data_IF_876711327683
#
_entry.id   IF_876711327683
#
_cell.length_a   1.000
_cell.length_b   1.000
_cell.length_c   1.000
_cell.angle_alpha   90.00
_cell.angle_beta   90.00
_cell.angle_gamma   90.00
#
_symmetry.space_group_name_H-M   'P 1'
#
loop_
_entity.id
_entity.type
_entity.pdbx_description
1 polymer ?
#
# COMPACT_ATOMS: atom_id res chain seq x y z
N UNK A 1 -11.90 -0.18 -9.43
CA UNK A 1 -12.75 -0.89 -7.69
C UNK A 1 -13.48 0.90 -7.15
N UNK A 2 -14.91 0.12 -7.22
CA UNK A 2 -15.63 1.46 -5.68
C UNK A 2 -15.29 1.26 -4.57
N UNK A 3 -16.04 2.40 -4.15
CA UNK A 3 -15.88 2.58 -2.27
C UNK A 3 -16.79 1.22 -2.07
N UNK A 4 -17.24 0.58 -2.50
CA UNK A 4 -17.84 -0.98 -1.47
C UNK A 4 -17.10 -2.04 -1.73
N UNK A 5 -15.87 -2.00 -2.33
CA UNK A 5 -14.54 -3.14 -2.42
C UNK A 5 -14.38 -3.39 -1.25
N UNK A 6 -14.03 -4.56 -0.95
CA UNK A 6 -12.92 -4.59 0.45
C UNK A 6 -11.66 -4.58 -0.13
N UNK A 7 -10.42 -3.83 0.76
CA UNK A 7 -8.92 -4.12 0.47
C UNK A 7 -8.39 -5.35 0.23
N UNK A 8 -8.93 -6.64 1.05
CA UNK A 8 -8.63 -7.97 0.25
C UNK A 8 -8.78 -8.11 -0.86
N UNK A 9 -9.96 -7.87 -1.42
CA UNK A 9 -10.51 -8.11 -2.74
C UNK A 9 -9.54 -6.92 -3.88
N UNK A 10 -9.54 -5.91 -3.60
CA UNK A 10 -8.30 -5.03 -4.22
C UNK A 10 -7.37 -5.73 -4.39
N UNK A 11 -6.77 -5.86 -3.01
CA UNK A 11 -5.77 -6.44 -4.13
C UNK A 11 -5.63 -7.72 -4.47
N UNK A 12 -6.12 -9.01 -4.26
CA UNK A 12 -6.34 -10.31 -4.85
C UNK A 12 -6.36 -9.47 -6.60
N UNK A 13 -7.63 -8.98 -6.65
CA UNK A 13 -7.40 -9.02 -8.49
C UNK A 13 -6.87 -7.73 -9.20
N UNK A 14 -5.65 -6.91 -8.26
CA UNK A 14 -5.17 -5.90 -8.50
C UNK A 14 -3.68 -6.50 -9.32
N UNK A 15 -3.59 -8.34 -8.91
CA UNK A 15 -2.24 -8.92 -9.49
C UNK A 15 -0.87 -8.61 -8.70
N UNK A 16 -1.25 -7.79 -7.82
CA UNK A 16 0.18 -7.64 -7.15
C UNK A 16 0.76 -8.56 -6.56
N UNK A 17 -0.23 -9.54 -6.25
CA UNK A 17 0.64 -10.90 -5.41
C UNK A 17 1.23 -11.53 -6.57
N UNK A 18 0.95 -11.14 -7.82
CA UNK A 18 2.04 -11.92 -8.72
C UNK A 18 2.83 -11.57 -8.66
N UNK A 19 3.44 -10.60 -8.45
CA UNK A 19 4.64 -9.81 -8.37
C UNK A 19 5.51 -10.62 -7.23
N UNK A 20 5.12 -10.86 -6.68
CA UNK A 20 5.84 -11.17 -5.28
C UNK A 20 7.00 -12.63 -5.51
N UNK A 21 8.47 -12.44 -5.04
CA UNK A 21 8.90 -13.60 -5.48
C UNK A 21 9.23 -14.03 -3.74
N UNK A 22 9.60 -15.27 -3.91
CA UNK A 22 9.75 -16.32 -2.69
C UNK A 22 10.82 -15.70 -1.83
N UNK A 23 10.71 -15.68 -0.63
CA UNK A 23 11.37 -15.07 0.45
C UNK A 23 10.81 -13.26 0.74
N UNK A 24 10.21 -12.93 -0.15
CA UNK A 24 10.26 -11.52 -0.22
C UNK A 24 9.05 -11.22 1.16
N UNK A 25 8.90 -10.04 1.74
CA UNK A 25 8.34 -9.44 3.16
C UNK A 25 7.34 -8.96 2.19
N UNK A 26 5.69 -8.79 2.86
CA UNK A 26 4.79 -8.43 2.80
C UNK A 26 4.35 -7.12 4.28
N UNK A 27 4.42 -6.09 4.16
CA UNK A 27 3.87 -5.38 5.46
C UNK A 27 2.39 -5.18 4.93
N UNK A 28 1.34 -5.18 6.05
CA UNK A 28 0.15 -4.94 6.18
C UNK A 28 -0.36 -4.26 7.03
N UNK A 29 -1.57 -2.99 7.61
CA UNK A 29 -1.79 -2.82 8.92
C UNK A 29 -2.31 -4.10 9.54
N UNK A 30 -3.08 -3.35 10.45
CA UNK A 30 -3.58 -5.01 11.50
C UNK A 30 -4.76 -4.83 10.92
N UNK A 31 -5.35 -6.27 10.98
CA UNK A 31 -6.55 -6.92 10.33
C UNK A 31 -6.50 -6.93 8.81
N UNK A 32 -5.59 -6.82 8.33
CA UNK A 32 -5.47 -7.08 6.43
C UNK A 32 -5.42 -8.40 6.57
N UNK A 33 -6.88 -9.19 6.11
CA UNK A 33 -6.85 -10.51 5.84
C UNK A 33 -6.03 -11.56 4.76
N UNK A 34 -4.65 -11.12 4.61
CA UNK A 34 -4.16 -11.53 3.30
C UNK A 34 -2.62 -12.57 3.92
N UNK A 35 -2.99 -12.74 4.91
CA UNK A 35 -1.72 -13.88 5.45
C UNK A 35 -1.70 -15.43 5.12
N UNK A 36 -2.62 -15.99 4.47
CA UNK A 36 -2.91 -17.47 4.06
C UNK A 36 -2.21 -17.06 2.27
N UNK A 37 -2.80 -15.94 1.75
CA UNK A 37 -2.96 -15.98 0.32
C UNK A 37 -1.16 -15.33 0.34
N UNK A 38 -0.70 -14.78 1.21
CA UNK A 38 0.77 -14.22 1.17
C UNK A 38 1.69 -15.35 1.23
N UNK A 39 1.10 -16.79 2.28
CA UNK A 39 2.19 -17.72 2.16
C UNK A 39 1.64 -18.80 1.42
N UNK A 40 0.62 -18.67 0.43
CA UNK A 40 0.79 -20.05 -0.80
C UNK A 40 1.81 -19.79 -1.95
N UNK A 41 2.34 -18.24 -1.68
CA UNK A 41 3.10 -17.42 -2.82
C UNK A 41 4.90 -17.56 -2.16
N UNK A 42 4.69 -18.28 -1.22
CA UNK A 42 6.01 -18.73 -0.56
C UNK A 42 6.92 -17.27 -0.23
N UNK A 43 5.99 -15.86 0.19
CA UNK A 43 6.35 -14.84 0.76
C UNK A 43 5.84 -14.99 2.19
N UNK A 44 6.75 -13.81 3.26
CA UNK A 44 6.04 -13.71 4.24
C UNK A 44 5.30 -12.51 4.67
N UNK A 45 4.24 -12.47 5.35
CA UNK A 45 3.53 -11.58 5.50
C UNK A 45 3.52 -11.27 7.33
N UNK A 46 3.64 -10.04 7.55
CA UNK A 46 3.97 -8.64 8.47
C UNK A 46 2.85 -7.86 8.83
N UNK A 47 2.56 -8.15 10.04
CA UNK A 47 1.78 -6.95 10.83
C UNK A 47 2.17 -6.41 12.11
N UNK A 48 1.93 -4.83 12.31
CA UNK A 48 2.86 -4.38 13.31
C UNK A 48 2.21 -5.35 14.37
N UNK A 49 3.19 -5.94 15.81
CA UNK A 49 2.85 -6.64 17.18
C UNK A 49 1.68 -5.85 17.81
N UNK A 50 1.34 -6.61 18.65
CA UNK A 50 -0.40 -5.97 19.20
C UNK A 50 -0.73 -6.69 20.46
N UNK A 51 -0.84 -5.86 21.42
CA UNK A 51 -1.11 -6.52 22.83
C UNK A 51 -2.38 -7.04 22.86
N UNK A 52 -2.57 -8.40 22.07
CA UNK A 52 -3.99 -9.05 22.34
C UNK A 52 -4.40 -9.27 23.65
N UNK A 53 -3.78 -10.04 24.13
CA UNK A 53 -3.99 -10.65 25.54
C UNK A 53 -2.71 -10.55 26.54
N UNK A 54 -1.77 -9.84 26.14
CA UNK A 54 -0.29 -9.46 27.13
C UNK A 54 -0.34 -8.25 27.60
N UNK A 55 0.26 -7.77 29.18
CA UNK A 55 0.31 -6.83 29.42
C UNK A 55 0.96 -5.94 29.07
N UNK A 56 2.10 -6.67 28.19
CA UNK A 56 3.10 -5.78 27.40
C UNK A 56 3.81 -6.76 26.40
N UNK A 57 4.44 -5.82 25.68
CA UNK A 57 5.49 -6.29 24.49
C UNK A 57 6.62 -6.69 24.68
N UNK A 58 7.34 -7.81 24.36
CA UNK A 58 8.30 -8.31 24.47
C UNK A 58 9.54 -7.30 23.91
N UNK A 59 10.83 -7.14 24.43
CA UNK A 59 11.73 -6.03 24.05
C UNK A 59 12.11 -6.34 22.33
N UNK A 60 11.94 -7.95 22.09
CA UNK A 60 12.40 -8.31 20.92
C UNK A 60 11.17 -7.73 19.52
N UNK A 61 9.58 -7.69 20.44
CA UNK A 61 8.37 -7.31 19.42
C UNK A 61 8.27 -5.68 19.53
N UNK A 62 8.79 -5.46 20.56
CA UNK A 62 8.87 -3.95 20.56
C UNK A 62 10.06 -2.99 19.26
N UNK A 63 11.35 -3.72 19.27
CA UNK A 63 12.42 -3.32 18.34
C UNK A 63 11.77 -3.92 16.56
N UNK A 64 10.89 -4.60 16.70
CA UNK A 64 10.53 -5.20 15.45
C UNK A 64 9.35 -4.34 15.23
N UNK A 65 8.64 -3.97 16.13
CA UNK A 65 7.23 -3.34 15.87
C UNK A 65 7.86 -1.91 15.09
N UNK A 66 9.04 -1.44 16.00
CA UNK A 66 9.76 -0.04 15.37
C UNK A 66 10.15 -0.03 14.38
N UNK A 67 10.69 -1.14 13.59
CA UNK A 67 11.26 -1.31 12.23
C UNK A 67 10.26 -0.77 11.44
N UNK A 68 8.97 -2.16 11.42
CA UNK A 68 8.15 -1.98 10.74
C UNK A 68 7.67 -0.39 11.09
N UNK A 69 7.26 0.30 11.85
CA UNK A 69 6.87 1.92 12.04
C UNK A 69 7.59 2.53 11.34
N UNK A 70 9.12 2.70 11.43
CA UNK A 70 10.09 3.45 10.38
C UNK A 70 10.07 3.25 8.98
N UNK A 71 9.80 1.96 8.52
CA UNK A 71 9.12 1.41 6.89
C UNK A 71 8.10 2.29 6.62
N UNK A 72 7.09 2.16 7.21
CA UNK A 72 5.49 2.70 7.18
C UNK A 72 5.80 4.21 6.96
N UNK A 73 6.76 4.87 7.65
CA UNK A 73 6.35 6.63 7.95
C UNK A 73 7.39 6.70 6.50
N UNK A 74 7.64 6.28 5.59
CA UNK A 74 8.53 6.41 4.60
C UNK A 74 7.32 6.26 3.16
N UNK A 75 6.60 4.88 3.11
CA UNK A 75 5.31 5.01 2.43
C UNK A 75 4.52 6.08 2.61
N UNK A 76 3.89 6.14 4.02
CA UNK A 76 2.87 6.97 4.13
C UNK A 76 3.53 8.63 3.46
N UNK A 77 4.89 8.99 3.72
CA UNK A 77 5.52 10.14 2.99
C UNK A 77 5.48 9.96 1.59
N UNK A 78 5.33 8.65 1.01
CA UNK A 78 5.53 9.20 -0.88
C UNK A 78 3.89 9.54 -0.70
N UNK A 79 3.11 8.88 -0.07
CA UNK A 79 1.86 8.82 -0.51
C UNK A 79 1.02 9.61 0.13
N UNK A 80 1.60 10.64 0.87
CA UNK A 80 1.58 11.80 1.36
C UNK A 80 1.98 13.19 -0.29
N UNK A 81 3.12 12.38 -0.39
CA UNK A 81 3.49 13.49 -1.70
C UNK A 81 3.11 13.72 -2.55
N UNK A 82 2.43 12.08 -3.25
CA UNK A 82 1.66 12.14 -4.78
C UNK A 82 0.58 12.70 -4.59
N UNK A 83 -0.13 12.83 -3.27
CA UNK A 83 -1.26 13.63 -3.73
C UNK A 83 -1.69 14.77 -3.13
N UNK A 84 -0.16 15.77 -2.44
CA UNK A 84 0.05 16.92 -2.32
C UNK A 84 0.75 17.19 -3.54
N UNK A 85 1.61 17.22 -4.37
CA UNK A 85 2.16 17.50 -5.21
C UNK A 85 1.24 17.88 -6.60
N UNK A 86 0.61 16.87 -6.61
CA UNK A 86 0.06 17.03 -8.25
C UNK A 86 -1.70 17.35 -7.86
N UNK A 87 -1.98 18.58 -8.00
CA UNK A 87 -3.60 19.18 -7.75
C UNK A 87 -4.72 18.21 -8.94
N UNK A 88 -4.22 17.49 -9.72
CA UNK A 88 -5.45 16.98 -9.93
C UNK A 88 -5.50 15.81 -9.49
N UNK A 89 -5.09 15.47 -8.32
CA UNK A 89 -5.37 14.07 -7.50
C UNK A 89 -6.18 15.07 -6.33
N UNK A 90 -6.46 16.22 -6.08
CA UNK A 90 -7.07 17.27 -5.12
C UNK A 90 -8.50 17.31 -5.40
N UNK A 91 -9.60 17.22 -4.47
CA UNK A 91 -11.08 17.76 -4.62
C UNK A 91 -11.91 16.32 -5.35
N UNK A 92 -13.03 16.53 -5.34
CA UNK A 92 -13.94 15.72 -6.56
C UNK A 92 -13.43 15.80 -7.54
N UNK A 93 -14.15 14.61 -7.90
CA UNK A 93 -13.66 14.21 -9.64
C UNK A 93 -14.63 13.87 -10.40
N UNK A 94 -15.08 14.12 -11.44
CA UNK A 94 -15.95 14.16 -12.26
C UNK A 94 -16.17 12.04 -12.21
N UNK A 95 -17.57 11.89 -11.63
CA UNK A 95 -17.86 10.23 -11.58
C UNK A 95 -17.63 9.83 -13.19
N UNK A 96 -18.05 10.85 -14.20
CA UNK A 96 -17.68 10.15 -15.75
C UNK A 96 -16.42 9.76 -15.60
N UNK A 97 -15.58 10.21 -15.29
CA UNK A 97 -13.99 9.66 -15.28
C UNK A 97 -13.74 8.11 -14.39
N UNK A 98 -14.24 7.85 -13.97
CA UNK A 98 -14.43 6.45 -13.40
C UNK A 98 -15.32 5.62 -13.95
N UNK A 99 -16.39 6.16 -14.77
CA UNK A 99 -17.34 5.36 -15.85
C UNK A 99 -16.44 4.87 -16.88
N UNK A 100 -15.39 5.69 -17.59
CA UNK A 100 -14.85 5.65 -19.04
C UNK A 100 -13.84 4.67 -18.70
N UNK A 101 -13.90 3.53 -18.30
CA UNK A 101 -13.26 2.33 -18.26
C UNK A 101 -12.99 1.30 -19.52
N UNK A 102 -11.40 1.25 -19.94
CA UNK A 102 -11.21 0.59 -21.01
C UNK A 102 -10.08 -0.15 -20.77
N UNK A 103 -10.08 -1.69 -20.64
CA UNK A 103 -9.41 -2.40 -20.55
C UNK A 103 -9.10 -2.25 -18.80
N UNK A 104 -10.30 -2.17 -18.11
CA UNK A 104 -10.13 -2.06 -16.93
C UNK A 104 -9.89 -1.14 -16.17
N UNK A 105 -9.23 -0.25 -16.20
CA UNK A 105 -9.17 1.07 -15.77
C UNK A 105 -9.85 2.38 -16.33
N UNK A 106 -10.31 2.48 -15.55
CA UNK A 106 -10.61 3.70 -15.48
C UNK A 106 -9.83 5.17 -15.76
N UNK A 107 -10.61 6.09 -16.48
CA UNK A 107 -9.49 7.58 -16.44
C UNK A 107 -8.78 8.11 -15.34
N UNK A 108 -9.08 7.96 -14.34
CA UNK A 108 -8.45 8.44 -12.90
C UNK A 108 -7.80 7.78 -13.16
N UNK A 109 -7.58 6.13 -13.09
CA UNK A 109 -6.62 5.11 -12.79
C UNK A 109 -5.02 5.57 -13.48
N UNK A 110 -5.36 5.90 -14.92
CA UNK A 110 -4.50 6.22 -15.93
C UNK A 110 -3.46 8.04 -15.52
N UNK A 111 -4.74 8.57 -14.81
CA UNK A 111 -3.84 9.78 -13.65
C UNK A 111 -3.33 9.53 -13.00
N UNK A 112 -3.34 8.57 -11.89
CA UNK A 112 -2.91 8.29 -10.93
C UNK A 112 -1.59 7.47 -11.14
N UNK A 113 -1.42 6.20 -12.36
CA UNK A 113 -0.29 6.45 -12.71
C UNK A 113 0.64 7.22 -13.51
N UNK A 114 0.49 8.10 -13.94
CA UNK A 114 1.07 8.99 -14.11
C UNK A 114 1.76 9.87 -13.39
N UNK A 115 1.08 10.01 -12.47
CA UNK A 115 1.50 11.03 -11.23
C UNK A 115 2.58 9.65 -10.60
N UNK A 116 2.38 8.80 -10.10
CA UNK A 116 3.71 7.73 -10.01
C UNK A 116 4.74 7.79 -10.40
N UNK A 117 4.36 7.71 -12.12
CA UNK A 117 5.86 7.83 -12.88
C UNK A 117 6.50 8.70 -12.89
N UNK A 118 5.86 10.65 -12.39
CA UNK A 118 6.58 11.44 -12.69
C UNK A 118 7.51 11.89 -11.06
N UNK A 119 6.75 11.03 -10.22
CA UNK A 119 7.53 11.39 -9.01
C UNK A 119 8.09 10.18 -8.58
N UNK A 120 8.62 9.29 -9.70
CA UNK A 120 9.73 8.57 -9.44
C UNK A 120 10.88 8.79 -10.22
N UNK A 121 10.42 9.57 -11.10
CA UNK A 121 11.55 10.77 -12.11
C UNK A 121 12.17 12.13 -11.22
N UNK A 122 11.42 12.82 -9.57
CA UNK A 122 12.17 13.32 -8.88
C UNK A 122 12.65 12.76 -7.71
N UNK A 123 13.10 14.03 -7.47
CA UNK A 123 14.58 13.78 -6.27
C UNK A 123 13.61 12.56 -4.98
N UNK A 124 14.17 12.00 -4.01
CA UNK A 124 13.30 11.46 -3.70
C UNK A 124 12.67 11.79 -2.67
N UNK A 125 11.49 11.41 -2.20
CA UNK A 125 10.66 12.30 -0.99
C UNK A 125 11.49 11.77 0.19
N UNK A 126 12.13 10.39 0.62
CA UNK A 126 12.84 10.05 1.77
C UNK A 126 14.30 10.16 1.50
N UNK A 127 14.89 10.64 2.20
CA UNK A 127 16.21 11.23 2.68
C UNK A 127 17.37 9.20 2.13
N UNK A 128 17.98 9.83 1.37
CA UNK A 128 18.76 8.47 1.09
C UNK A 128 19.88 8.65 2.55
N UNK A 129 19.56 7.95 3.11
CA UNK A 129 21.17 7.83 4.35
C UNK A 129 22.18 7.24 3.67
#
# INVERSE_FOLDING_TARGET
>A
FCGRVSDKHVVIESNILDKLQHGELILADRGFPLEEVVATRGAKFKVPAFMKDKKQLSEQETEETRRIANVRIHVDRVIGAIRTRFKILKGPKNINFLKNVEVDKSFVDKIVKVCCIFSNLLPSVVPLD
#
